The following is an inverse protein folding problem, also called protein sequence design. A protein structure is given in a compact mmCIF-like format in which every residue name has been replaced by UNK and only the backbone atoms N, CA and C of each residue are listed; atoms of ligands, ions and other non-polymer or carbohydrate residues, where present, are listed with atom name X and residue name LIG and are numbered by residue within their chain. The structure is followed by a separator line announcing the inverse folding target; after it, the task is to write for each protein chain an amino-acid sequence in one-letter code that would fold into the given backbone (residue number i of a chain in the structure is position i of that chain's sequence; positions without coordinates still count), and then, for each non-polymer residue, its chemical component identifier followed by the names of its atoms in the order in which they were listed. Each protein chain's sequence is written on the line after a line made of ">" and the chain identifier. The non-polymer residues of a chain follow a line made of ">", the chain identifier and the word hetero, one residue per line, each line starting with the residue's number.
data_IF_105147067411
#
_entry.id   IF_105147067411
#
_cell.length_a   1.000
_cell.length_b   1.000
_cell.length_c   1.000
_cell.angle_alpha   90.00
_cell.angle_beta   90.00
_cell.angle_gamma   90.00
#
_symmetry.space_group_name_H-M   'P 1'
#
loop_
_entity.id
_entity.type
_entity.pdbx_description
1 polymer ?
#
# COMPACT_ATOMS: atom_id res chain seq x y z
N UNK A 1 11.80 -17.06 -15.58
CA UNK A 1 11.40 -15.88 -14.16
C UNK A 1 11.80 -16.80 -13.22
N UNK A 2 12.77 -17.04 -12.54
CA UNK A 2 12.48 -16.87 -11.12
C UNK A 2 11.85 -16.63 -9.78
N UNK A 3 10.46 -16.74 -9.93
CA UNK A 3 9.56 -16.16 -8.92
C UNK A 3 10.41 -16.18 -7.40
N UNK A 4 11.42 -15.24 -6.52
CA UNK A 4 11.98 -15.84 -5.41
C UNK A 4 10.13 -15.81 -4.97
N UNK A 5 10.05 -17.01 -4.11
CA UNK A 5 8.84 -17.02 -3.95
C UNK A 5 8.54 -16.66 -2.49
N UNK A 6 7.79 -15.32 -2.56
CA UNK A 6 6.68 -15.19 -1.05
C UNK A 6 5.85 -16.48 -0.88
N UNK A 7 5.89 -17.26 0.19
CA UNK A 7 4.98 -18.13 0.78
C UNK A 7 4.13 -17.58 1.28
N UNK A 8 2.50 -18.13 1.57
CA UNK A 8 1.91 -17.78 2.08
C UNK A 8 2.08 -17.53 3.95
N UNK A 9 3.02 -18.27 4.00
CA UNK A 9 3.02 -18.05 5.89
C UNK A 9 4.69 -16.72 5.60
N UNK A 10 5.14 -16.21 4.56
CA UNK A 10 5.62 -14.62 4.22
C UNK A 10 4.92 -13.89 3.92
N UNK A 11 3.58 -13.85 3.54
CA UNK A 11 2.35 -12.74 3.01
C UNK A 11 2.09 -12.28 4.40
N UNK A 12 1.97 -13.53 5.37
CA UNK A 12 0.98 -13.35 6.54
C UNK A 12 1.82 -12.75 7.06
N UNK A 13 3.16 -13.16 7.72
CA UNK A 13 4.19 -12.64 8.22
C UNK A 13 4.79 -10.95 7.98
N UNK A 14 4.81 -10.56 6.64
CA UNK A 14 4.79 -9.59 6.71
C UNK A 14 3.43 -8.54 6.44
N UNK A 15 2.28 -9.29 6.36
CA UNK A 15 1.24 -8.35 7.52
C UNK A 15 0.75 -8.45 8.17
N UNK A 16 1.36 -8.84 8.74
CA UNK A 16 1.23 -8.67 10.55
C UNK A 16 2.61 -7.75 11.04
N UNK A 17 3.58 -7.87 10.38
CA UNK A 17 4.64 -7.16 10.91
C UNK A 17 4.41 -5.37 10.08
N UNK A 18 3.80 -5.05 9.23
CA UNK A 18 3.67 -3.93 8.74
C UNK A 18 2.14 -3.58 8.68
N UNK A 19 0.96 -3.95 9.85
CA UNK A 19 -0.29 -3.52 10.15
C UNK A 19 -1.13 -3.52 9.00
N UNK A 20 -0.82 -4.38 8.20
CA UNK A 20 -1.43 -4.96 6.86
C UNK A 20 -2.41 -6.03 6.68
N UNK A 21 -3.84 -6.09 6.24
CA UNK A 21 -4.35 -6.99 5.66
C UNK A 21 -3.52 -8.31 4.71
N UNK A 22 -3.77 -9.60 4.93
CA UNK A 22 -3.50 -10.12 4.01
C UNK A 22 -3.34 -10.00 2.07
N UNK A 23 -4.47 -9.32 2.49
CA UNK A 23 -4.90 -8.66 0.71
C UNK A 23 -3.83 -7.61 0.47
N UNK A 24 -4.02 -6.71 1.54
CA UNK A 24 -3.34 -5.42 1.69
C UNK A 24 -1.17 -6.07 0.67
N UNK A 25 -0.88 -6.62 1.82
CA UNK A 25 0.40 -7.53 1.52
C UNK A 25 0.31 -8.48 -0.32
N UNK A 26 -0.36 -8.71 -0.16
CA UNK A 26 -0.02 -9.51 -2.10
C UNK A 26 -0.21 -8.42 -2.57
N UNK A 27 -1.11 -7.33 -2.52
CA UNK A 27 -0.66 -6.26 -3.41
C UNK A 27 0.56 -5.74 -3.31
N UNK A 28 0.83 -4.90 -2.24
CA UNK A 28 2.41 -4.72 -2.48
C UNK A 28 3.23 -5.57 -3.15
N UNK A 29 3.36 -6.79 -2.77
CA UNK A 29 3.94 -8.11 -3.26
C UNK A 29 4.30 -7.85 -4.77
N UNK A 30 2.69 -8.07 -5.13
CA UNK A 30 2.77 -8.02 -6.49
C UNK A 30 3.24 -7.15 -7.61
N UNK A 31 3.20 -5.76 -7.16
CA UNK A 31 3.14 -4.31 -7.47
C UNK A 31 4.81 -4.19 -7.52
N UNK A 32 6.02 -4.72 -6.55
CA UNK A 32 7.03 -4.51 -6.52
C UNK A 32 7.96 -5.65 -6.82
N UNK A 33 7.27 -6.72 -6.73
CA UNK A 33 7.89 -8.31 -7.49
C UNK A 33 8.75 -8.60 -5.93
N UNK A 34 9.60 -9.97 -6.02
CA UNK A 34 9.68 -10.80 -5.12
C UNK A 34 10.89 -9.75 -3.92
N UNK A 35 11.07 -8.80 -4.51
CA UNK A 35 12.90 -8.12 -3.82
C UNK A 35 11.70 -7.69 -2.08
N UNK A 36 12.38 -8.51 -0.79
CA UNK A 36 11.58 -7.80 0.00
C UNK A 36 12.41 -6.59 0.48
N UNK A 37 13.35 -6.10 0.40
CA UNK A 37 13.64 -4.92 0.58
C UNK A 37 12.62 -3.75 0.21
N UNK A 38 12.57 -4.08 -1.34
CA UNK A 38 11.40 -3.20 -2.02
C UNK A 38 9.96 -3.18 -1.40
N UNK A 39 9.74 -4.48 -1.21
CA UNK A 39 8.37 -4.51 -0.26
C UNK A 39 8.17 -4.09 0.46
N UNK A 40 9.24 -3.65 1.63
CA UNK A 40 9.38 -2.92 2.96
C UNK A 40 8.81 -1.96 2.86
N UNK A 41 9.59 -1.11 2.19
CA UNK A 41 9.72 0.48 1.36
C UNK A 41 8.45 0.70 1.02
N UNK A 42 7.87 0.14 0.63
CA UNK A 42 6.59 0.09 -0.36
C UNK A 42 5.33 0.32 0.73
N UNK A 43 5.38 -0.69 1.52
CA UNK A 43 4.51 -0.95 3.03
C UNK A 43 4.29 0.19 3.55
N UNK A 44 5.60 0.40 3.80
CA UNK A 44 5.78 1.90 4.66
C UNK A 44 5.06 3.02 3.99
N UNK A 45 5.06 3.13 2.76
CA UNK A 45 4.59 4.02 1.93
C UNK A 45 3.06 4.13 1.62
N UNK A 46 2.97 2.69 1.55
CA UNK A 46 0.99 2.39 1.36
C UNK A 46 0.54 2.42 2.93
N UNK A 47 1.20 2.32 3.60
CA UNK A 47 0.45 2.64 5.10
C UNK A 47 0.25 4.37 5.43
N UNK A 48 1.78 4.87 4.70
CA UNK A 48 1.32 6.31 5.15
C UNK A 48 -0.05 6.73 4.32
N UNK A 49 0.12 6.35 2.95
CA UNK A 49 -1.35 6.43 2.09
C UNK A 49 -2.98 6.38 2.93
N UNK A 50 -2.54 5.56 3.36
CA UNK A 50 -4.03 5.08 4.09
C UNK A 50 -4.00 5.65 4.95
N UNK A 51 -3.61 5.70 5.89
CA UNK A 51 -3.62 6.93 7.33
C UNK A 51 -4.14 8.52 6.35
N UNK A 52 -3.52 8.72 5.54
CA UNK A 52 -3.92 10.49 4.60
C UNK A 52 -5.43 9.73 3.98
N UNK A 53 -5.54 8.91 3.50
CA UNK A 53 -6.50 8.30 2.82
C UNK A 53 -8.21 8.80 3.65
N UNK A 54 -7.84 7.63 4.87
CA UNK A 54 -8.75 7.71 6.37
C UNK A 54 -9.41 9.09 6.65
N UNK A 55 -7.98 9.42 6.99
CA UNK A 55 -7.87 11.16 7.63
C UNK A 55 -8.64 12.66 6.30
N UNK A 56 -8.22 12.11 5.02
CA UNK A 56 -9.29 12.84 3.99
C UNK A 56 -10.39 12.36 3.68
N UNK A 57 -10.66 10.96 3.92
CA UNK A 57 -12.70 10.71 4.26
C UNK A 57 -12.94 11.29 4.94
N UNK A 58 -12.93 11.27 6.47
CA UNK A 58 -12.77 12.83 7.20
C UNK A 58 -12.94 14.09 6.92
N UNK A 59 -12.03 14.07 6.49
CA UNK A 59 -12.36 15.81 6.15
C UNK A 59 -12.15 16.12 4.75
N UNK A 60 -12.67 15.21 3.60
CA UNK A 60 -13.05 15.13 2.10
C UNK A 60 -14.31 15.01 1.69
N UNK A 61 -15.14 15.11 2.46
CA UNK A 61 -16.40 15.50 2.37
C UNK A 61 -16.10 16.92 1.65
N UNK A 62 -15.33 17.75 1.71
CA UNK A 62 -15.21 18.83 0.80
C UNK A 62 -13.83 19.10 0.04
N UNK A 63 -13.16 18.41 -0.20
CA UNK A 63 -12.27 18.61 -0.98
C UNK A 63 -12.28 17.33 -2.60
N UNK A 64 -13.29 17.32 -3.39
CA UNK A 64 -12.90 17.50 -4.70
C UNK A 64 -12.06 18.90 -5.59
N UNK A 65 -11.10 18.19 -5.51
CA UNK A 65 -10.01 18.77 -6.57
C UNK A 65 -10.80 19.35 -7.80
N UNK A 66 -11.56 20.32 -7.50
CA UNK A 66 -12.18 21.23 -8.87
C UNK A 66 -11.05 21.86 -9.58
N UNK A 67 -10.89 21.19 -10.69
CA UNK A 67 -10.29 21.15 -11.80
C UNK A 67 -10.79 23.08 -12.28
N UNK A 68 -10.09 24.37 -11.45
CA UNK A 68 -10.63 25.55 -11.81
C UNK A 68 -9.70 25.64 -12.84
N UNK A 69 -10.67 25.53 -13.81
CA UNK A 69 -9.74 26.02 -15.22
C UNK A 69 -9.58 27.96 -15.50
N UNK A 70 -8.27 27.36 -15.55
CA UNK A 70 -7.81 29.27 -15.79
C UNK A 70 -7.46 28.90 -17.18
N UNK A 71 -8.09 29.03 -18.30
CA UNK A 71 -8.75 30.70 -19.05
C UNK A 71 -7.25 30.84 -20.28
#
# INVERSE_FOLDING_TARGET
>A
MKRSCWTGADIDEFAAKHGLTTRQAEIVIQSNGPSKRKCDLAAEAFMAALRQCSYSREKGARRSPSKVGKQ
#
